data_IF_812733629267
#
_entry.id   IF_812733629267
#
_cell.length_a   1.000
_cell.length_b   1.000
_cell.length_c   1.000
_cell.angle_alpha   90.00
_cell.angle_beta   90.00
_cell.angle_gamma   90.00
#
_symmetry.space_group_name_H-M   'P 1'
#
loop_
_entity.id
_entity.type
_entity.pdbx_description
1 polymer ?
#
# COMPACT_ATOMS: atom_id res chain seq x y z
N UNK A 1 -12.93 -16.97 -15.88
CA UNK A 1 -11.47 -17.39 -16.27
C UNK A 1 -10.35 -16.44 -16.07
N UNK A 2 -9.49 -16.62 -15.35
CA UNK A 2 -8.27 -15.86 -14.72
C UNK A 2 -7.60 -15.64 -15.07
N UNK A 3 -7.42 -14.81 -16.28
CA UNK A 3 -6.66 -14.16 -17.23
C UNK A 3 -5.09 -13.82 -16.52
N UNK A 4 -4.81 -13.34 -15.07
CA UNK A 4 -3.85 -13.02 -14.23
C UNK A 4 -3.19 -14.41 -14.35
N UNK A 5 -3.89 -15.68 -13.93
CA UNK A 5 -3.24 -17.22 -13.84
C UNK A 5 -3.10 -17.79 -15.26
N UNK A 6 -3.43 -17.23 -16.39
CA UNK A 6 -2.86 -17.13 -17.73
C UNK A 6 -1.90 -16.69 -18.09
N UNK A 7 -1.63 -14.84 -17.39
CA UNK A 7 -0.17 -14.31 -17.71
C UNK A 7 0.78 -14.75 -16.94
N UNK A 8 0.53 -14.78 -15.65
CA UNK A 8 1.47 -15.66 -14.90
C UNK A 8 2.06 -16.91 -15.07
N UNK A 9 1.51 -17.90 -15.69
CA UNK A 9 1.27 -19.49 -16.80
C UNK A 9 2.74 -19.08 -17.65
N UNK A 10 2.54 -17.67 -18.12
CA UNK A 10 3.53 -17.88 -19.45
C UNK A 10 4.60 -16.64 -19.15
N UNK A 11 4.14 -15.72 -18.51
CA UNK A 11 5.43 -14.48 -17.97
C UNK A 11 6.64 -15.22 -16.82
N UNK A 12 6.30 -16.01 -16.34
CA UNK A 12 7.06 -16.63 -15.26
C UNK A 12 8.00 -17.40 -15.86
N UNK A 13 7.67 -18.02 -16.71
CA UNK A 13 9.02 -19.36 -17.13
C UNK A 13 9.32 -18.31 -18.48
N UNK A 14 8.97 -17.63 -19.02
CA UNK A 14 9.78 -16.85 -20.10
C UNK A 14 11.03 -15.90 -19.03
N UNK A 15 10.29 -15.18 -18.23
CA UNK A 15 11.59 -14.53 -17.19
C UNK A 15 12.29 -15.13 -16.96
N UNK A 16 12.44 -16.44 -16.57
CA UNK A 16 13.05 -17.33 -15.88
C UNK A 16 14.42 -17.67 -17.11
N UNK A 17 13.65 -18.03 -18.07
CA UNK A 17 14.51 -18.48 -19.40
C UNK A 17 15.50 -17.42 -19.64
N UNK A 18 14.74 -16.49 -19.64
CA UNK A 18 15.36 -15.13 -20.31
C UNK A 18 16.39 -14.83 -19.29
N UNK A 19 16.49 -14.67 -18.04
CA UNK A 19 17.44 -14.80 -17.30
C UNK A 19 19.20 -15.78 -16.93
N UNK A 20 18.33 -17.26 -17.39
CA UNK A 20 19.67 -17.86 -17.45
C UNK A 20 20.22 -17.59 -18.62
N UNK A 21 19.30 -17.40 -20.04
CA UNK A 21 20.06 -16.98 -21.07
C UNK A 21 20.98 -15.53 -20.91
N UNK A 22 20.42 -14.75 -20.09
CA UNK A 22 21.69 -13.72 -20.44
C UNK A 22 22.46 -13.97 -19.37
N UNK A 23 22.46 -15.01 -18.35
CA UNK A 23 23.44 -15.02 -17.37
C UNK A 23 24.56 -15.75 -18.27
N UNK A 24 24.45 -17.15 -19.05
CA UNK A 24 25.28 -17.85 -19.99
C UNK A 24 25.74 -16.93 -21.10
N UNK A 25 24.64 -16.07 -21.44
CA UNK A 25 25.52 -15.18 -22.86
C UNK A 25 26.52 -14.22 -22.31
N UNK A 26 26.46 -13.42 -20.70
CA UNK A 26 27.29 -12.05 -20.50
C UNK A 26 29.07 -13.44 -19.84
N UNK A 27 28.75 -14.72 -20.46
CA UNK A 27 30.21 -15.45 -20.47
C UNK A 27 30.65 -15.04 -18.71
N UNK A 28 29.93 -15.06 -17.94
CA UNK A 28 30.54 -14.47 -16.29
C UNK A 28 31.46 -15.99 -15.72
N UNK A 29 32.27 -15.86 -15.72
CA UNK A 29 33.07 -17.10 -14.88
C UNK A 29 32.29 -16.48 -13.98
N UNK A 30 31.52 -16.69 -13.02
CA UNK A 30 31.05 -16.81 -11.73
C UNK A 30 31.44 -16.91 -10.90
N UNK A 31 32.48 -15.94 -10.28
CA UNK A 31 32.60 -15.91 -8.84
C UNK A 31 31.38 -15.93 -8.10
N UNK A 32 30.90 -17.65 -7.80
CA UNK A 32 29.51 -17.92 -7.30
C UNK A 32 28.75 -17.00 -6.14
N UNK A 33 29.76 -15.99 -5.50
CA UNK A 33 29.22 -14.72 -4.60
C UNK A 33 28.31 -13.96 -5.12
N UNK A 34 29.04 -13.26 -6.01
CA UNK A 34 28.52 -11.93 -6.84
C UNK A 34 27.39 -12.48 -8.19
N UNK A 35 27.81 -13.40 -8.76
CA UNK A 35 26.13 -14.07 -9.95
C UNK A 35 25.30 -14.35 -8.64
N UNK A 36 25.48 -14.99 -7.52
CA UNK A 36 24.18 -15.27 -6.22
C UNK A 36 23.79 -14.52 -6.00
N UNK A 37 24.39 -13.43 -5.68
CA UNK A 37 23.75 -12.26 -5.08
C UNK A 37 23.17 -11.24 -5.92
N UNK A 38 23.73 -10.74 -7.45
CA UNK A 38 23.15 -10.49 -8.43
C UNK A 38 21.38 -11.07 -9.31
N UNK A 39 21.95 -12.85 -9.15
CA UNK A 39 20.43 -13.15 -9.19
C UNK A 39 19.61 -13.51 -8.28
N UNK A 40 19.85 -13.79 -7.21
CA UNK A 40 19.12 -13.32 -6.20
C UNK A 40 18.38 -11.84 -5.79
N UNK A 41 18.73 -10.55 -6.51
CA UNK A 41 18.75 -9.78 -6.26
C UNK A 41 17.31 -9.41 -7.03
N UNK A 42 17.69 -9.93 -8.98
CA UNK A 42 17.00 -10.03 -9.89
C UNK A 42 15.95 -10.54 -9.34
N UNK A 43 15.54 -12.11 -8.83
CA UNK A 43 14.65 -12.77 -8.68
C UNK A 43 13.92 -12.15 -7.79
N UNK A 44 13.65 -11.61 -6.56
CA UNK A 44 13.77 -11.02 -5.36
C UNK A 44 12.75 -9.65 -6.20
N UNK A 45 13.40 -8.91 -6.95
CA UNK A 45 12.92 -7.95 -7.55
C UNK A 45 11.69 -8.41 -8.11
N UNK A 46 11.93 -9.35 -9.12
CA UNK A 46 10.65 -9.92 -9.81
C UNK A 46 9.95 -10.74 -9.01
N UNK A 47 10.07 -11.01 -8.16
CA UNK A 47 8.91 -11.89 -7.24
C UNK A 47 8.34 -10.67 -6.80
N UNK A 48 8.70 -9.72 -5.96
CA UNK A 48 7.49 -8.32 -5.08
C UNK A 48 7.21 -7.91 -6.20
N UNK A 49 7.47 -7.36 -7.55
CA UNK A 49 7.25 -6.77 -8.73
C UNK A 49 5.43 -7.34 -8.95
N UNK A 50 6.12 -9.09 -9.57
CA UNK A 50 4.83 -9.97 -9.96
C UNK A 50 3.53 -9.42 -9.34
N UNK A 51 4.13 -9.96 -7.58
CA UNK A 51 3.05 -9.68 -7.17
C UNK A 51 2.27 -8.65 -6.58
N UNK A 52 3.10 -7.80 -6.88
CA UNK A 52 2.56 -6.15 -6.53
C UNK A 52 1.41 -5.82 -7.33
N UNK A 53 2.15 -6.03 -8.67
CA UNK A 53 1.08 -6.19 -10.41
C UNK A 53 -0.11 -6.84 -9.91
N UNK A 54 -0.08 -8.07 -9.70
CA UNK A 54 -0.84 -9.18 -9.58
C UNK A 54 -2.40 -8.76 -8.30
N UNK A 55 -1.44 -8.37 -7.16
CA UNK A 55 -2.30 -7.58 -6.06
C UNK A 55 -3.24 -6.51 -6.67
N UNK A 56 -2.73 -5.02 -7.29
CA UNK A 56 -2.93 -3.84 -8.13
C UNK A 56 -4.36 -4.52 -8.87
N UNK A 57 -3.68 -5.41 -10.00
CA UNK A 57 -4.85 -6.00 -10.91
C UNK A 57 -6.05 -6.38 -10.48
N UNK A 58 -6.10 -7.56 -9.42
CA UNK A 58 -6.80 -8.42 -8.32
C UNK A 58 -7.51 -6.86 -8.09
N UNK A 59 -7.18 -5.90 -7.75
CA UNK A 59 -8.02 -4.69 -7.31
C UNK A 59 -8.52 -3.99 -7.75
N UNK A 60 -8.04 -3.37 -9.11
CA UNK A 60 -8.91 -3.01 -10.24
C UNK A 60 -10.03 -3.80 -10.60
N UNK A 61 -9.95 -4.93 -10.30
CA UNK A 61 -10.40 -5.82 -10.72
C UNK A 61 -11.91 -6.48 -10.39
N UNK A 62 -11.65 -5.73 -8.80
CA UNK A 62 -12.34 -6.65 -7.91
C UNK A 62 -12.49 -7.62 -7.29
N UNK A 63 -11.01 -8.83 -7.59
CA UNK A 63 -10.82 -9.64 -7.67
C UNK A 63 -10.34 -10.50 -5.81
N UNK A 64 -11.47 -9.70 -4.86
CA UNK A 64 -10.97 -10.26 -3.75
C UNK A 64 -9.74 -11.05 -3.23
N UNK A 65 -10.28 -12.81 -3.99
CA UNK A 65 -9.46 -13.86 -2.99
C UNK A 65 -8.21 -13.40 -4.10
N UNK A 66 -8.03 -12.94 -4.92
CA UNK A 66 -6.89 -12.80 -5.82
C UNK A 66 -5.83 -11.95 -5.42
N UNK A 67 -6.51 -10.89 -4.79
CA UNK A 67 -5.74 -9.68 -4.12
C UNK A 67 -5.11 -10.37 -2.33
N UNK A 68 -6.31 -10.99 -1.66
CA UNK A 68 -5.57 -12.18 -0.82
C UNK A 68 -4.39 -12.80 -1.15
N UNK A 69 -4.49 -13.70 -1.70
CA UNK A 69 -3.65 -14.68 -2.19
C UNK A 69 -2.20 -13.88 -2.28
N UNK A 70 -2.43 -12.85 -3.91
CA UNK A 70 -0.86 -12.04 -3.69
C UNK A 70 -0.47 -11.15 -2.33
N UNK A 71 -1.61 -10.50 -1.61
CA UNK A 71 -0.71 -10.44 0.11
C UNK A 71 -0.41 -11.26 0.45
N UNK A 72 -0.91 -12.61 0.68
CA UNK A 72 -0.65 -13.50 1.44
C UNK A 72 1.35 -13.68 1.05
N UNK A 73 1.12 -14.10 -0.61
CA UNK A 73 2.71 -14.59 -0.76
C UNK A 73 3.68 -13.17 -0.09
N UNK A 74 3.38 -11.74 -0.59
CA UNK A 74 3.83 -10.28 -0.15
C UNK A 74 4.13 -10.59 1.80
N UNK A 75 3.38 -11.43 2.40
CA UNK A 75 3.49 -11.00 3.82
C UNK A 75 2.85 -10.18 4.42
N UNK A 76 1.87 -10.21 3.56
CA UNK A 76 0.64 -9.00 4.06
C UNK A 76 -0.59 -10.02 3.90
N UNK A 77 -1.10 -10.48 4.56
CA UNK A 77 -2.44 -11.57 4.74
C UNK A 77 -3.49 -10.40 4.70
N UNK A 78 -3.59 -8.88 4.71
CA UNK A 78 -4.53 -8.39 4.38
C UNK A 78 -4.10 -6.90 4.05
N UNK A 79 -4.13 -6.13 2.44
CA UNK A 79 -3.68 -5.27 2.34
C UNK A 79 -4.80 -4.35 3.21
N UNK A 80 -4.20 -2.81 3.79
CA UNK A 80 -5.14 -2.03 4.08
C UNK A 80 -5.79 -1.88 2.86
N UNK A 81 -7.18 -1.60 2.63
CA UNK A 81 -8.47 -1.13 2.02
C UNK A 81 -8.90 -0.01 2.43
N UNK A 82 -8.05 1.22 2.31
CA UNK A 82 -8.92 2.51 1.90
C UNK A 82 -10.13 1.98 1.53
N UNK A 83 -11.03 2.14 2.10
CA UNK A 83 -12.55 2.45 1.68
C UNK A 83 -12.98 3.82 1.21
N UNK A 84 -13.04 3.89 -0.70
CA UNK A 84 -13.43 5.44 -1.45
C UNK A 84 -14.60 5.69 -0.06
N UNK A 85 -14.15 7.03 0.66
CA UNK A 85 -15.39 7.91 0.92
C UNK A 85 -16.43 7.58 0.90
N UNK A 86 -17.85 6.19 1.15
CA UNK A 86 -18.87 6.40 0.10
C UNK A 86 -19.58 7.77 0.45
N UNK A 87 -19.83 7.69 -0.54
CA UNK A 87 -20.10 9.26 -0.34
C UNK A 87 -21.54 9.84 0.37
N UNK A 88 -20.30 10.29 1.41
CA UNK A 88 -20.80 10.60 2.85
C UNK A 88 -22.29 11.48 2.32
N UNK A 89 -23.14 11.28 3.11
CA UNK A 89 -24.43 11.78 3.56
C UNK A 89 -23.84 13.31 3.70
N UNK A 90 -23.77 14.50 3.11
CA UNK A 90 -23.37 15.49 3.18
C UNK A 90 -23.70 16.09 4.40
N UNK A 91 -23.12 15.96 5.76
CA UNK A 91 -22.88 16.15 6.91
C UNK A 91 -22.77 17.57 6.44
N UNK A 92 -23.86 18.43 6.81
CA UNK A 92 -23.94 20.20 6.23
C UNK A 92 -23.60 20.25 7.89
N UNK A 93 -22.46 20.14 8.17
CA UNK A 93 -22.07 20.88 9.20
C UNK A 93 -21.88 22.42 9.49
N UNK A 94 -23.33 23.21 9.62
CA UNK A 94 -23.80 24.24 9.67
C UNK A 94 -23.18 24.47 11.06
N UNK A 95 -21.80 25.42 11.00
CA UNK A 95 -21.50 26.02 11.59
C UNK A 95 -21.84 27.39 11.93
N UNK A 96 -22.63 27.46 13.18
CA UNK A 96 -23.15 28.51 13.70
C UNK A 96 -22.18 29.44 14.53
N UNK A 97 -21.53 30.60 13.77
CA UNK A 97 -20.20 31.35 14.02
C UNK A 97 -21.09 32.11 15.14
N UNK A 98 -22.01 32.50 15.49
CA UNK A 98 -22.42 33.50 16.59
C UNK A 98 -22.44 32.30 17.83
N UNK A 99 -22.88 30.67 17.65
CA UNK A 99 -22.84 29.92 18.93
C UNK A 99 -21.53 29.44 19.23
N UNK A 100 -20.72 29.91 18.26
CA UNK A 100 -19.08 29.34 18.56
C UNK A 100 -18.31 30.34 19.35
N UNK A 101 -19.02 31.86 18.83
CA UNK A 101 -18.37 32.80 19.71
C UNK A 101 -19.01 32.79 20.87
N UNK A 102 -20.30 32.59 21.05
CA UNK A 102 -20.76 32.46 22.66
C UNK A 102 -19.99 31.41 23.59
N UNK A 103 -19.74 30.15 22.65
CA UNK A 103 -18.72 28.73 23.87
C UNK A 103 -17.29 29.95 23.95
N UNK A 104 -16.56 30.60 22.89
CA UNK A 104 -15.64 30.90 23.12
C UNK A 104 -15.36 32.02 24.10
N UNK A 105 -16.24 32.99 24.16
CA UNK A 105 -16.30 34.05 25.10
C UNK A 105 -16.75 33.76 26.51
N UNK A 106 -17.06 32.82 26.43
CA UNK A 106 -17.55 32.02 28.29
C UNK A 106 -15.96 31.00 28.35
N UNK A 107 -15.49 30.19 27.91
CA UNK A 107 -14.38 29.65 27.90
C UNK A 107 -13.31 31.02 28.45
N UNK A 108 -13.20 31.83 27.67
CA UNK A 108 -12.35 33.20 28.04
C UNK A 108 -12.28 33.63 29.16
N UNK A 109 -13.59 33.79 29.63
CA UNK A 109 -13.88 34.55 31.07
C UNK A 109 -14.49 33.42 32.05
N UNK A 110 -14.12 32.63 31.29
CA UNK A 110 -13.55 31.22 32.94
C UNK A 110 -12.18 31.34 32.97
N UNK A 111 -11.87 31.06 32.10
CA UNK A 111 -9.86 31.25 32.15
C UNK A 111 -9.67 32.44 32.87
N UNK A 112 -10.39 33.87 32.56
CA UNK A 112 -9.98 35.48 33.01
C UNK A 112 -9.99 35.07 35.08
N UNK A 113 -11.14 34.57 35.69
CA UNK A 113 -11.83 34.14 36.58
C UNK A 113 -10.61 33.24 37.18
N UNK A 114 -10.40 32.19 36.74
CA UNK A 114 -9.19 31.01 36.76
C UNK A 114 -8.05 31.81 37.10
N UNK A 115 -7.60 32.64 36.57
CA UNK A 115 -6.27 33.43 36.57
C UNK A 115 -6.23 34.48 37.48
N UNK A 116 -7.72 35.21 37.91
CA UNK A 116 -7.54 35.95 38.82
C UNK A 116 -7.27 35.14 40.15
N UNK A 117 -7.92 34.18 40.64
CA UNK A 117 -8.03 33.22 41.64
C UNK A 117 -6.69 32.20 41.92
N UNK A 118 -6.04 32.18 40.76
CA UNK A 118 -4.31 32.25 41.29
C UNK A 118 -3.63 33.33 41.63
N UNK A 119 -4.00 34.37 41.29
CA UNK A 119 -3.45 35.75 41.81
C UNK A 119 -2.91 35.57 43.47
N UNK A 120 -1.67 35.51 44.13
CA UNK A 120 -1.81 35.45 45.62
C UNK A 120 -1.77 36.90 46.03
#
# INVERSE_FOLDING_TARGET
MNLLASVLRTVVPLLAGWILTVTGALGIEADSTVVAGGITAAVTLAYYTLLRLAEELASRIGWEPGRLIAGLFLGWARPPAYEQPTATVPVRVHFDKEALRLDVGEALRRAAQDVERRRP
#
